data_IF_516012290069
#
_entry.id   IF_516012290069
#
_cell.length_a   1.000
_cell.length_b   1.000
_cell.length_c   1.000
_cell.angle_alpha   90.00
_cell.angle_beta   90.00
_cell.angle_gamma   90.00
#
_symmetry.space_group_name_H-M   'P 1'
#
loop_
_entity.id
_entity.type
_entity.pdbx_description
1 polymer ?
#
# COMPACT_ATOMS: atom_id res chain seq x y z
N UNK A 1 -16.81 7.48 9.46
CA UNK A 1 -16.12 7.24 8.28
C UNK A 1 -16.03 8.42 7.60
N UNK A 2 -14.85 9.43 7.53
CA UNK A 2 -14.78 10.43 6.58
C UNK A 2 -13.95 10.34 5.23
N UNK A 3 -14.89 10.65 4.11
CA UNK A 3 -14.31 10.42 2.41
C UNK A 3 -13.64 11.70 2.63
N UNK A 4 -12.92 11.81 1.93
CA UNK A 4 -11.90 13.33 1.76
C UNK A 4 -11.52 13.44 0.19
N UNK A 5 -12.58 14.16 -0.74
CA UNK A 5 -12.31 14.41 -1.93
C UNK A 5 -11.26 15.49 -1.99
N UNK A 6 -10.49 15.81 -1.83
CA UNK A 6 -9.64 17.07 -2.07
C UNK A 6 -8.88 16.68 -3.66
N UNK A 7 -8.84 17.56 -4.69
CA UNK A 7 -8.60 17.95 -6.24
C UNK A 7 -7.54 18.88 -5.84
N UNK A 8 -5.94 18.63 -5.40
CA UNK A 8 -4.98 19.00 -5.17
C UNK A 8 -4.00 18.45 -5.75
N UNK A 9 -3.51 19.67 -6.39
CA UNK A 9 -2.01 18.77 -7.27
C UNK A 9 -1.20 18.25 -6.89
N UNK A 10 -0.77 18.59 -5.95
CA UNK A 10 0.22 17.18 -4.87
C UNK A 10 -0.47 16.73 -3.55
N UNK A 11 -0.37 15.57 -3.44
CA UNK A 11 -1.38 15.25 -2.04
C UNK A 11 -0.20 14.30 -0.98
N UNK A 12 -0.13 14.93 0.01
CA UNK A 12 0.53 14.18 1.50
C UNK A 12 -0.61 13.46 2.15
N UNK A 13 -0.61 11.91 2.68
CA UNK A 13 -1.52 11.30 3.24
C UNK A 13 -0.19 10.56 4.45
N UNK A 14 -0.66 11.15 5.51
CA UNK A 14 0.13 10.13 6.75
C UNK A 14 -1.19 9.72 7.94
N UNK A 15 -0.42 8.41 8.12
CA UNK A 15 -1.92 7.48 9.21
C UNK A 15 -1.07 6.62 10.03
N UNK A 16 -1.26 7.12 11.36
CA UNK A 16 -0.68 6.11 12.16
C UNK A 16 -1.70 5.25 13.36
N UNK A 17 -1.66 4.07 13.25
CA UNK A 17 -2.60 3.70 14.66
C UNK A 17 -1.44 2.77 16.02
N UNK A 18 -1.43 3.36 16.84
CA UNK A 18 -1.03 2.22 17.91
C UNK A 18 -1.79 2.11 18.80
N UNK A 19 -1.30 0.90 19.46
CA UNK A 19 -2.43 -0.20 20.72
C UNK A 19 -1.87 -1.47 20.67
N UNK A 20 -2.63 -1.72 21.47
CA UNK A 20 -2.08 -3.25 21.58
C UNK A 20 -2.52 -4.36 20.92
N UNK A 21 -3.63 -4.02 20.37
CA UNK A 21 -4.76 -5.03 19.16
C UNK A 21 -5.32 -3.66 18.65
N UNK A 22 -6.21 -5.12 17.68
CA UNK A 22 -7.30 -3.97 16.49
C UNK A 22 -6.94 -4.10 15.20
N UNK A 23 -7.61 -3.14 14.33
CA UNK A 23 -7.66 -3.16 12.96
C UNK A 23 -7.52 -1.60 12.63
N UNK A 24 -6.58 -1.42 11.43
CA UNK A 24 -6.74 -0.26 10.37
C UNK A 24 -7.31 -0.46 9.32
N UNK A 25 -8.30 -0.10 8.97
CA UNK A 25 -8.77 -0.15 7.30
C UNK A 25 -8.64 1.42 6.86
N UNK A 26 -7.90 1.23 5.96
CA UNK A 26 -7.85 2.43 4.60
C UNK A 26 -8.31 2.37 3.31
N UNK A 27 -9.47 2.92 3.04
CA UNK A 27 -9.80 2.75 1.65
C UNK A 27 -9.59 4.65 1.33
N UNK A 28 -8.68 4.50 0.10
CA UNK A 28 -8.23 5.60 -1.01
C UNK A 28 -8.48 5.62 -2.44
N UNK A 29 -9.56 6.74 -2.94
CA UNK A 29 -9.29 7.02 -4.57
C UNK A 29 -9.57 8.33 -4.40
N UNK A 30 -8.19 8.36 -5.68
CA UNK A 30 -7.87 10.02 -5.64
C UNK A 30 -7.46 9.97 -7.42
N UNK A 31 -7.42 11.06 -8.08
CA UNK A 31 -6.77 11.46 -9.28
C UNK A 31 -6.17 12.54 -8.72
N UNK A 32 -5.12 12.95 -9.52
CA UNK A 32 -4.00 14.01 -9.40
C UNK A 32 -2.57 13.89 -9.87
N UNK A 33 -1.51 14.84 -9.99
CA UNK A 33 -0.83 15.03 -10.44
C UNK A 33 0.87 13.76 -9.50
N UNK A 34 0.60 14.25 -8.29
CA UNK A 34 2.02 13.82 -7.24
C UNK A 34 1.46 13.58 -6.20
N UNK A 35 1.84 12.17 -5.53
CA UNK A 35 1.31 11.72 -4.25
C UNK A 35 1.79 10.15 -3.16
N UNK A 36 2.09 11.41 -1.56
CA UNK A 36 3.00 10.50 -1.22
C UNK A 36 1.70 10.06 0.20
N UNK A 37 1.92 8.49 0.55
CA UNK A 37 0.93 8.03 1.08
C UNK A 37 2.27 7.08 2.04
N UNK A 38 1.82 7.67 3.39
CA UNK A 38 2.37 6.91 4.29
C UNK A 38 1.33 6.43 5.46
N UNK A 39 1.31 5.15 5.59
CA UNK A 39 0.44 4.06 6.63
C UNK A 39 1.13 3.64 7.72
N UNK A 40 0.79 3.62 8.68
CA UNK A 40 1.55 2.89 9.80
C UNK A 40 0.61 1.99 10.29
N UNK A 41 1.00 0.93 11.10
CA UNK A 41 0.25 0.67 12.45
C UNK A 41 1.13 -0.52 12.87
N UNK A 42 1.13 0.43 14.73
CA UNK A 42 1.89 -0.37 15.84
C UNK A 42 1.04 -0.88 16.79
N UNK A 43 1.57 -2.49 17.05
CA UNK A 43 0.50 -2.74 17.93
C UNK A 43 1.15 -4.58 18.04
N UNK A 44 1.11 -5.13 19.37
CA UNK A 44 1.39 -6.49 19.41
C UNK A 44 0.48 -7.61 18.40
N UNK A 45 -0.52 -7.41 18.29
CA UNK A 45 -1.60 -7.92 17.41
C UNK A 45 -2.58 -7.00 16.76
N UNK A 46 -2.73 -7.39 15.30
CA UNK A 46 -3.89 -6.92 14.58
C UNK A 46 -3.52 -6.49 13.32
N UNK A 47 -4.70 -6.37 12.67
CA UNK A 47 -4.67 -5.79 11.02
C UNK A 47 -4.43 -5.23 10.29
N UNK A 48 -3.67 -4.95 8.85
CA UNK A 48 -3.71 -3.25 8.59
C UNK A 48 -3.92 -3.62 6.79
N UNK A 49 -5.46 -3.14 6.89
CA UNK A 49 -5.75 -3.77 5.49
C UNK A 49 -5.96 -1.96 4.77
N UNK A 50 -5.45 -2.01 3.86
CA UNK A 50 -5.23 -0.78 2.62
C UNK A 50 -5.73 -1.10 1.24
N UNK A 51 -7.18 -0.61 0.74
CA UNK A 51 -7.94 -0.40 -0.56
C UNK A 51 -7.52 1.00 -1.24
N UNK A 52 -7.32 0.77 -2.47
CA UNK A 52 -6.79 1.74 -2.86
C UNK A 52 -6.26 2.07 -4.65
N UNK A 53 -7.26 2.77 -5.23
CA UNK A 53 -7.60 3.57 -5.94
C UNK A 53 -6.88 4.81 -6.83
N UNK A 54 -6.16 5.06 -7.75
CA UNK A 54 -5.60 6.03 -8.10
C UNK A 54 -5.67 6.23 -9.78
N UNK A 55 -5.61 7.51 -10.12
CA UNK A 55 -5.02 7.71 -11.59
C UNK A 55 -4.35 8.92 -11.13
N UNK A 56 -3.09 9.00 -11.91
CA UNK A 56 -1.92 10.32 -11.92
C UNK A 56 -0.70 10.27 -12.66
N UNK A 57 0.18 11.17 -12.34
CA UNK A 57 1.54 11.02 -12.75
C UNK A 57 2.57 10.25 -11.99
N UNK A 58 2.89 10.90 -10.97
CA UNK A 58 4.11 10.29 -9.98
C UNK A 58 2.96 9.98 -8.34
N UNK A 59 4.16 8.61 -8.03
CA UNK A 59 3.60 8.13 -6.39
C UNK A 59 4.55 7.57 -5.85
N UNK A 60 4.50 7.98 -4.56
CA UNK A 60 5.07 7.11 -3.89
C UNK A 60 4.51 6.67 -2.47
N UNK A 61 4.29 5.23 -2.29
CA UNK A 61 3.74 4.34 -1.35
C UNK A 61 4.18 4.00 -0.23
N UNK A 62 4.24 4.25 0.84
CA UNK A 62 5.18 3.63 2.15
C UNK A 62 4.15 3.23 3.03
N UNK A 63 3.50 1.42 3.11
CA UNK A 63 2.87 0.93 4.16
C UNK A 63 3.78 -0.08 5.11
N UNK A 64 3.46 0.19 6.24
CA UNK A 64 4.02 -0.80 7.66
C UNK A 64 3.83 -1.45 8.51
N UNK A 65 3.59 -2.19 8.53
CA UNK A 65 2.99 -3.13 10.17
C UNK A 65 4.50 -3.16 11.09
N UNK A 66 4.40 -3.01 12.14
CA UNK A 66 5.03 -3.44 13.17
C UNK A 66 4.46 -3.85 14.79
N UNK A 67 5.20 -5.20 14.64
CA UNK A 67 3.96 -5.89 15.86
C UNK A 67 4.91 -7.46 16.41
N UNK A 68 4.10 -8.19 17.62
CA UNK A 68 4.20 -9.46 17.27
C UNK A 68 3.74 -10.14 16.22
N UNK A 69 2.28 -10.27 16.25
CA UNK A 69 1.59 -11.18 15.01
C UNK A 69 0.72 -10.43 14.39
N UNK A 70 0.69 -10.66 13.03
CA UNK A 70 -0.83 -10.29 12.07
C UNK A 70 -0.20 -9.75 10.78
N UNK A 71 -1.50 -8.93 10.48
CA UNK A 71 -1.63 -9.16 9.02
C UNK A 71 -1.79 -7.77 8.04
N UNK A 72 -0.54 -7.33 7.25
CA UNK A 72 -0.58 -6.54 6.02
C UNK A 72 -1.52 -7.14 4.77
N UNK A 73 -2.44 -6.25 4.17
CA UNK A 73 -3.52 -6.28 3.23
C UNK A 73 -3.08 -5.42 2.06
N UNK A 74 -2.62 -5.98 1.29
CA UNK A 74 -2.63 -4.48 0.01
C UNK A 74 -3.51 -4.50 -1.10
N UNK A 75 -4.71 -3.94 -1.07
CA UNK A 75 -5.06 -4.35 -3.13
C UNK A 75 -4.89 -2.81 -3.06
N UNK A 76 -4.66 -2.30 -4.76
CA UNK A 76 -4.27 -1.20 -5.20
C UNK A 76 -4.28 -1.44 -6.69
N UNK A 77 -5.00 -0.51 -7.39
CA UNK A 77 -5.10 -0.30 -8.93
C UNK A 77 -4.52 1.34 -9.11
N UNK A 78 -3.75 1.22 -10.54
CA UNK A 78 -2.90 2.09 -10.56
C UNK A 78 -2.98 2.76 -11.71
N UNK A 79 -3.17 3.73 -12.49
CA UNK A 79 -2.97 4.22 -13.96
C UNK A 79 -2.36 5.46 -13.99
N UNK A 80 -1.03 5.49 -14.49
CA UNK A 80 -0.12 6.72 -14.28
C UNK A 80 1.43 6.60 -14.94
N UNK A 81 2.25 7.00 -14.84
CA UNK A 81 3.52 7.12 -15.41
C UNK A 81 4.26 6.83 -14.25
N UNK A 82 4.67 6.87 -13.20
CA UNK A 82 5.93 6.64 -12.66
C UNK A 82 4.90 6.06 -10.83
N UNK A 83 5.50 4.82 -10.32
CA UNK A 83 5.17 4.68 -9.30
C UNK A 83 6.32 3.54 -8.37
N UNK A 84 6.38 4.07 -6.81
CA UNK A 84 7.46 3.13 -6.01
C UNK A 84 6.09 3.05 -5.17
N UNK A 85 6.82 1.52 -4.84
CA UNK A 85 5.68 0.93 -3.34
C UNK A 85 6.22 0.09 -2.47
N UNK A 86 6.48 0.48 -1.44
CA UNK A 86 7.55 0.14 -0.11
C UNK A 86 6.81 -0.30 0.62
N UNK A 87 6.58 -1.82 1.01
CA UNK A 87 5.26 -2.45 1.86
C UNK A 87 6.64 -3.44 2.88
N UNK A 88 6.50 -3.19 4.23
CA UNK A 88 6.73 -3.38 5.21
C UNK A 88 5.98 -4.30 6.45
N UNK A 89 6.32 -5.91 6.32
CA UNK A 89 6.09 -6.28 8.03
C UNK A 89 7.23 -6.63 8.66
N UNK A 90 7.15 -6.45 9.70
CA UNK A 90 7.61 -6.80 10.87
C UNK A 90 7.33 -7.25 12.59
N UNK A 91 7.43 -8.21 12.70
CA UNK A 91 7.50 -8.94 13.59
C UNK A 91 7.85 -10.51 13.45
N UNK A 92 7.28 -11.09 14.67
CA UNK A 92 7.19 -12.40 14.66
C UNK A 92 6.26 -13.44 13.78
N UNK A 93 5.27 -13.55 14.13
CA UNK A 93 4.36 -14.25 12.95
C UNK A 93 3.06 -13.73 12.01
N UNK A 94 3.16 -13.96 11.05
CA UNK A 94 1.91 -13.52 10.49
C UNK A 94 2.22 -13.30 9.02
N UNK A 95 1.15 -12.53 8.22
CA UNK A 95 0.69 -12.86 6.87
C UNK A 95 0.69 -11.82 6.32
N UNK A 96 1.53 -11.63 5.14
CA UNK A 96 1.61 -10.50 3.92
C UNK A 96 0.86 -10.52 2.42
N UNK A 97 -0.21 -9.95 1.99
CA UNK A 97 -0.96 -10.15 1.04
C UNK A 97 -1.29 -8.93 0.44
N UNK A 98 -0.28 -8.80 -0.95
CA UNK A 98 -0.52 -7.68 -2.16
C UNK A 98 -0.57 -8.26 -3.16
N UNK A 99 -2.00 -7.47 -3.87
CA UNK A 99 -2.38 -7.69 -5.23
C UNK A 99 -2.62 -6.11 -5.59
N UNK A 100 -1.84 -5.93 -6.38
CA UNK A 100 -1.70 -4.71 -7.07
C UNK A 100 -1.53 -5.22 -8.77
N UNK A 101 -2.48 -3.80 -9.30
CA UNK A 101 -3.00 -3.97 -10.61
C UNK A 101 -2.10 -2.47 -11.33
N UNK A 102 -1.53 -2.52 -12.43
CA UNK A 102 -0.81 -1.65 -12.77
C UNK A 102 -1.35 -1.41 -14.22
N UNK A 103 -1.12 -0.16 -14.85
CA UNK A 103 -1.66 -0.01 -16.13
C UNK A 103 -0.94 1.18 -16.72
N UNK A 104 0.38 1.77 -15.51
CA UNK A 104 0.89 2.54 -15.91
C UNK A 104 2.38 2.59 -16.36
N UNK A 105 3.22 3.26 -16.82
CA UNK A 105 4.39 3.21 -17.16
C UNK A 105 5.37 3.34 -15.38
N UNK A 106 7.11 2.62 -15.95
CA UNK A 106 7.96 2.46 -14.75
C UNK A 106 7.08 2.49 -13.34
N UNK A 107 7.69 1.12 -13.20
CA UNK A 107 7.23 0.86 -11.52
C UNK A 107 8.47 0.08 -10.92
N UNK A 108 8.04 0.65 -9.78
CA UNK A 108 9.36 -0.18 -8.21
C UNK A 108 8.41 -0.66 -7.18
N UNK A 109 8.62 -1.83 -6.86
CA UNK A 109 7.80 -2.95 -5.69
C UNK A 109 8.68 -3.35 -4.72
N UNK A 110 9.35 -2.86 -3.92
CA UNK A 110 9.62 -3.46 -2.95
C UNK A 110 9.09 -3.88 -1.83
N UNK A 111 9.38 -5.02 -1.70
CA UNK A 111 8.52 -5.56 -0.35
C UNK A 111 9.63 -6.39 0.84
N UNK A 112 9.11 -5.92 1.68
CA UNK A 112 10.40 -6.56 3.62
C UNK A 112 9.27 -7.36 4.49
N UNK A 113 9.56 -8.56 4.66
CA UNK A 113 8.93 -9.15 5.99
C UNK A 113 10.15 -9.37 6.30
N UNK A 114 10.09 -9.23 7.83
CA UNK A 114 10.93 -9.53 8.95
C UNK A 114 10.55 -10.54 9.75
N UNK A 115 10.29 -11.49 10.10
CA UNK A 115 9.93 -11.95 11.69
C UNK A 115 10.71 -14.30 11.33
N UNK A 116 10.39 -14.51 12.68
CA UNK A 116 10.20 -16.02 12.68
C UNK A 116 9.60 -16.95 11.99
N UNK A 117 8.33 -16.44 11.74
CA UNK A 117 7.30 -17.57 10.83
C UNK A 117 6.50 -16.32 9.81
N UNK A 118 6.01 -17.05 9.09
CA UNK A 118 5.11 -16.17 7.98
C UNK A 118 4.76 -16.51 6.89
N UNK A 119 4.09 -16.11 5.86
CA UNK A 119 3.61 -16.31 4.34
C UNK A 119 3.46 -14.66 4.10
N UNK A 120 3.92 -15.00 2.91
CA UNK A 120 4.08 -13.61 2.03
C UNK A 120 3.46 -13.82 0.29
N UNK A 121 2.57 -13.37 -0.09
CA UNK A 121 1.86 -13.96 -1.20
C UNK A 121 1.53 -12.49 -1.86
N UNK A 122 2.15 -12.54 -3.10
CA UNK A 122 2.49 -11.41 -3.97
C UNK A 122 2.09 -11.69 -5.53
N UNK A 123 0.50 -11.00 -6.07
CA UNK A 123 0.64 -10.99 -6.90
C UNK A 123 0.49 -9.15 -7.36
N UNK A 124 1.33 -9.43 -8.79
CA UNK A 124 1.60 -7.95 -9.46
C UNK A 124 1.15 -7.95 -10.87
N UNK A 125 0.14 -7.40 -11.54
CA UNK A 125 -0.41 -7.26 -12.70
C UNK A 125 -0.17 -6.54 -13.15
N UNK A 126 0.30 -6.28 -14.74
CA UNK A 126 0.70 -5.43 -15.69
C UNK A 126 0.04 -5.49 -16.64
N UNK A 127 -0.70 -4.63 -17.14
CA UNK A 127 -1.61 -4.63 -18.73
C UNK A 127 -1.61 -3.88 -19.87
N UNK A 128 -0.12 -3.73 -19.63
CA UNK A 128 0.86 -2.90 -20.69
C UNK A 128 0.43 -3.99 -21.89
N UNK A 129 -0.26 -3.72 -22.96
CA UNK A 129 0.24 -4.45 -24.28
C UNK A 129 1.05 -3.78 -24.92
N UNK A 130 1.96 -5.15 -25.18
CA UNK A 130 3.67 -4.82 -25.54
C UNK A 130 3.44 -4.28 -27.01
N UNK A 131 2.06 -3.79 -27.99
CA UNK A 131 1.98 -3.78 -29.33
C UNK A 131 2.07 -2.59 -30.15
N UNK A 132 2.36 -1.52 -29.34
CA UNK A 132 3.53 -0.13 -30.10
C UNK A 132 4.95 0.14 -30.27
N UNK A 133 5.65 -0.89 -30.37
CA UNK A 133 6.82 -0.85 -30.93
C UNK A 133 6.80 -1.27 -32.53
#
# INVERSE_FOLDING_TARGET
>A
MRSRVDTGYDRDTRLGRYGQSGYLLVVAMDTGYDRDTRLGRYGQSGYLFVISMYTGYDRDTRLGRYGQSGYLFVISMYTGYDRDTRLGRYGQSGYFFVVSMDTGYDRDTRLVSFGQSGYMYVVLMDTRDDRDT
#
